data_IF_955697356816
#
_entry.id   IF_955697356816
#
_cell.length_a   1.000
_cell.length_b   1.000
_cell.length_c   1.000
_cell.angle_alpha   90.00
_cell.angle_beta   90.00
_cell.angle_gamma   90.00
#
_symmetry.space_group_name_H-M   'P 1'
#
loop_
_entity.id
_entity.type
_entity.pdbx_description
1 polymer ?
#
# COMPACT_ATOMS: atom_id res chain seq x y z
N UNK A 1 -2.87 -0.49 14.43
CA UNK A 1 -1.59 -0.62 14.23
C UNK A 1 -1.09 0.17 13.19
N UNK A 2 -0.01 0.36 13.38
CA UNK A 2 1.06 1.41 11.96
C UNK A 2 0.55 0.56 10.47
N UNK A 3 0.08 1.41 9.54
CA UNK A 3 -0.15 0.54 8.04
C UNK A 3 1.38 -0.04 7.74
N UNK A 4 1.10 -1.28 7.33
CA UNK A 4 2.66 -1.52 6.71
C UNK A 4 3.36 -1.08 5.94
N UNK A 5 4.50 -0.78 5.34
CA UNK A 5 5.33 -0.48 4.34
C UNK A 5 6.14 -1.27 3.87
N UNK A 6 6.41 -1.00 2.53
CA UNK A 6 7.36 -1.80 1.58
C UNK A 6 8.19 -1.54 1.01
N UNK A 7 9.22 -1.29 1.02
CA UNK A 7 9.95 -1.11 0.18
C UNK A 7 9.97 -1.79 -1.53
N UNK A 8 10.10 -0.66 -2.75
CA UNK A 8 10.03 -1.24 -4.03
C UNK A 8 11.32 -0.85 -4.70
N UNK A 9 11.64 -1.87 -5.44
CA UNK A 9 13.17 -1.11 -6.22
C UNK A 9 13.19 -2.17 -7.81
N UNK A 10 13.89 -2.08 -8.60
CA UNK A 10 13.89 -2.30 -10.06
C UNK A 10 15.33 -2.92 -9.57
N UNK A 11 15.15 -4.52 -9.58
CA UNK A 11 16.78 -5.23 -9.33
C UNK A 11 17.66 -4.70 -10.63
N UNK A 12 17.57 -4.16 -11.74
CA UNK A 12 18.53 -3.82 -13.00
C UNK A 12 19.17 -2.89 -12.30
N UNK A 13 18.59 -1.91 -11.84
CA UNK A 13 18.92 -0.61 -11.07
C UNK A 13 19.85 -0.55 -9.73
N UNK A 14 19.65 -1.57 -8.95
CA UNK A 14 20.16 -1.61 -8.14
C UNK A 14 22.08 -1.38 -7.78
N UNK A 15 22.21 -2.01 -8.95
CA UNK A 15 24.17 -1.36 -9.06
C UNK A 15 24.35 -0.14 -9.32
N UNK A 16 23.26 1.07 -9.55
CA UNK A 16 23.40 2.21 -9.95
C UNK A 16 23.55 3.14 -8.40
N UNK A 17 24.44 3.42 -7.94
CA UNK A 17 24.68 4.40 -6.87
C UNK A 17 23.73 5.48 -6.20
N UNK A 18 22.96 6.17 -7.48
CA UNK A 18 22.38 7.05 -7.68
C UNK A 18 20.66 6.71 -7.58
N UNK A 19 20.53 5.46 -7.63
CA UNK A 19 19.12 4.79 -8.04
C UNK A 19 18.31 4.76 -6.10
N UNK A 20 17.53 4.93 -5.84
CA UNK A 20 16.84 4.82 -5.16
C UNK A 20 15.08 4.22 -4.74
N UNK A 21 14.82 3.08 -3.53
CA UNK A 21 14.19 2.57 -4.06
C UNK A 21 12.87 3.77 -3.64
N UNK A 22 11.66 2.61 -3.59
CA UNK A 22 10.53 3.86 -3.08
C UNK A 22 9.14 3.27 -1.96
N UNK A 23 9.03 3.82 -1.17
CA UNK A 23 8.18 3.18 -0.08
C UNK A 23 6.38 3.36 -0.84
N UNK A 24 6.22 2.54 0.09
CA UNK A 24 4.52 2.20 -0.88
C UNK A 24 4.25 1.59 0.34
N UNK A 25 2.78 2.15 1.49
CA UNK A 25 2.31 1.63 2.45
C UNK A 25 1.05 1.05 1.58
N UNK A 26 0.90 0.18 2.07
CA UNK A 26 -0.57 -0.74 2.14
C UNK A 26 -1.12 -1.57 3.43
N UNK A 27 -2.19 -1.64 3.11
CA UNK A 27 -3.06 -2.16 1.66
C UNK A 27 -3.09 -0.90 0.96
N UNK A 28 -2.26 -1.29 -0.70
CA UNK A 28 -2.75 -0.09 -1.35
C UNK A 28 -3.63 -0.35 -2.59
N UNK A 29 -3.83 0.93 -3.37
CA UNK A 29 -4.78 0.40 -4.51
C UNK A 29 -4.23 0.07 -5.67
N UNK A 30 -4.79 -0.33 -6.70
CA UNK A 30 -4.51 -0.58 -8.14
C UNK A 30 -3.10 0.53 -8.87
N UNK A 31 -4.00 1.55 -8.77
CA UNK A 31 -3.50 3.08 -9.31
C UNK A 31 -2.00 3.15 -8.24
N UNK A 32 -2.21 3.17 -6.96
CA UNK A 32 -1.09 3.56 -6.29
C UNK A 32 0.09 2.66 -6.21
N UNK A 33 -0.11 1.05 -6.54
CA UNK A 33 0.93 -0.15 -7.47
C UNK A 33 1.33 0.57 -8.17
N UNK A 34 0.63 0.92 -9.14
CA UNK A 34 1.34 1.58 -10.72
C UNK A 34 1.99 2.50 -10.48
N UNK A 35 1.19 3.80 -9.43
CA UNK A 35 2.35 4.69 -9.71
C UNK A 35 3.66 4.47 -8.84
N UNK A 36 3.79 3.38 -7.48
CA UNK A 36 5.36 3.32 -7.11
C UNK A 36 5.91 2.57 -8.35
N UNK A 37 5.31 1.27 -8.64
CA UNK A 37 5.79 0.47 -9.98
C UNK A 37 6.51 1.30 -10.35
N UNK A 38 5.85 3.04 -11.41
CA UNK A 38 6.61 3.47 -12.03
C UNK A 38 7.59 4.55 -11.77
N UNK A 39 7.66 4.96 -10.35
CA UNK A 39 8.53 5.56 -9.69
C UNK A 39 9.76 4.85 -9.45
N UNK A 40 9.47 3.70 -9.46
CA UNK A 40 10.67 2.72 -9.26
C UNK A 40 11.48 1.95 -10.10
N UNK A 41 10.88 3.05 -11.40
CA UNK A 41 11.28 2.47 -12.78
C UNK A 41 10.93 0.80 -13.21
N UNK A 42 10.09 0.67 -12.93
CA UNK A 42 9.55 -0.95 -13.05
C UNK A 42 8.82 -1.21 -14.32
N UNK A 43 8.85 -1.21 -15.18
CA UNK A 43 8.46 -1.35 -16.38
C UNK A 43 7.15 -2.90 -16.27
N UNK A 44 6.65 -3.28 -17.42
CA UNK A 44 6.24 -4.41 -17.82
C UNK A 44 7.26 -5.76 -18.11
N UNK A 45 7.52 -7.03 -17.18
CA UNK A 45 8.76 -7.97 -17.55
C UNK A 45 10.06 -7.24 -16.62
N UNK A 46 10.31 -6.40 -15.78
CA UNK A 46 11.15 -5.77 -15.48
C UNK A 46 11.33 -6.69 -13.72
N UNK A 47 12.23 -7.64 -13.22
CA UNK A 47 12.70 -7.87 -11.78
C UNK A 47 12.63 -6.72 -11.07
N UNK A 48 11.81 -7.43 -10.07
CA UNK A 48 11.87 -5.67 -8.93
C UNK A 48 11.88 -7.14 -7.51
N UNK A 49 12.04 -5.81 -6.63
CA UNK A 49 12.46 -6.49 -5.27
C UNK A 49 11.23 -5.62 -4.13
N UNK A 50 10.95 -6.56 -3.18
CA UNK A 50 9.49 -6.18 -2.50
C UNK A 50 10.39 -6.27 -0.64
N UNK A 51 10.82 -5.44 0.05
CA UNK A 51 11.09 -5.91 1.37
C UNK A 51 10.53 -5.06 2.18
N UNK A 52 10.13 -5.91 3.51
CA UNK A 52 9.40 -5.00 4.07
C UNK A 52 10.27 -4.07 5.13
N UNK A 53 9.31 -3.03 4.97
CA UNK A 53 10.01 -1.72 5.87
C UNK A 53 9.35 -1.55 7.46
N UNK A 54 8.36 -1.08 7.46
CA UNK A 54 7.23 -1.14 8.64
C UNK A 54 5.83 -1.36 9.18
N UNK A 55 5.92 -1.40 10.34
CA UNK A 55 3.99 -2.00 10.68
C UNK A 55 3.85 -3.08 10.18
N UNK A 56 4.40 -3.98 10.08
CA UNK A 56 4.23 -5.60 9.70
C UNK A 56 4.52 -6.39 11.22
N UNK A 57 4.00 -7.15 11.23
CA UNK A 57 4.42 -8.11 12.19
C UNK A 57 5.29 -8.69 12.64
N UNK A 58 6.32 -8.57 13.53
CA UNK A 58 8.09 -8.82 13.38
C UNK A 58 7.85 -10.86 12.43
N UNK A 59 7.37 -11.65 12.99
CA UNK A 59 7.32 -12.93 13.02
C UNK A 59 6.72 -12.73 10.86
N UNK A 60 6.27 -11.96 10.51
CA UNK A 60 6.03 -12.11 8.90
C UNK A 60 7.30 -10.95 8.48
N UNK A 61 7.88 -10.28 9.01
CA UNK A 61 9.20 -9.51 8.36
C UNK A 61 10.40 -10.60 7.68
N UNK A 62 10.73 -11.64 8.85
CA UNK A 62 11.23 -12.43 7.78
C UNK A 62 10.77 -13.42 6.86
N UNK A 63 10.20 -13.85 7.04
CA UNK A 63 9.64 -14.52 6.15
C UNK A 63 9.34 -13.76 5.20
N UNK A 64 8.50 -12.61 4.34
CA UNK A 64 8.62 -12.06 3.83
C UNK A 64 9.66 -11.57 3.07
N UNK A 65 10.76 -10.93 3.88
CA UNK A 65 12.09 -10.68 3.08
C UNK A 65 12.94 -11.82 2.97
N UNK A 66 12.70 -13.31 3.28
CA UNK A 66 14.01 -13.72 3.06
C UNK A 66 13.02 -15.27 1.47
N UNK A 67 11.99 -14.98 1.50
CA UNK A 67 11.01 -15.00 0.49
C UNK A 67 11.45 -14.58 -1.28
N UNK A 68 11.95 -15.48 -1.92
CA UNK A 68 12.02 -14.46 -3.28
C UNK A 68 11.17 -14.38 -4.13
N UNK A 69 11.64 -13.59 -5.57
CA UNK A 69 10.58 -13.16 -6.34
C UNK A 69 8.97 -12.96 -6.22
N UNK A 70 8.65 -12.46 -4.67
CA UNK A 70 7.55 -11.85 -4.57
C UNK A 70 6.39 -11.01 -5.34
N UNK A 71 5.21 -11.37 -5.44
CA UNK A 71 4.55 -10.34 -6.15
C UNK A 71 4.31 -9.58 -5.17
N UNK A 72 4.18 -8.27 -5.56
CA UNK A 72 3.71 -7.13 -4.86
C UNK A 72 2.01 -7.15 -4.65
N UNK A 73 1.51 -7.81 -5.20
CA UNK A 73 -0.10 -7.66 -5.61
C UNK A 73 -0.16 -8.91 -4.35
N UNK A 74 0.25 -9.92 -4.25
CA UNK A 74 -0.12 -11.13 -3.15
C UNK A 74 0.69 -10.14 -1.56
N UNK A 75 1.36 -9.64 -1.63
CA UNK A 75 1.80 -8.37 0.24
C UNK A 75 0.81 -7.77 0.13
N UNK A 76 0.15 -7.06 -0.99
CA UNK A 76 -0.60 -6.30 -0.57
C UNK A 76 -2.06 -6.79 0.15
N UNK A 77 -2.20 -8.22 -0.94
CA UNK A 77 -3.57 -8.68 -0.17
C UNK A 77 -3.35 -9.48 1.36
N UNK A 78 -2.11 -9.65 1.43
CA UNK A 78 -1.54 -9.95 2.70
C UNK A 78 -2.19 -8.71 3.87
N UNK A 79 -1.37 -7.74 3.41
CA UNK A 79 -1.42 -6.10 4.46
C UNK A 79 -2.56 -5.93 4.43
N UNK A 80 -3.72 -6.58 3.64
CA UNK A 80 -5.20 -5.89 3.74
C UNK A 80 -5.89 -6.97 5.02
N UNK A 81 -5.59 -8.55 4.93
CA UNK A 81 -5.97 -9.21 5.90
C UNK A 81 -5.51 -9.14 7.23
N UNK A 82 -4.03 -8.40 7.33
CA UNK A 82 -3.80 -7.86 8.64
C UNK A 82 -3.86 -6.90 8.92
N UNK A 83 -4.17 -5.25 8.19
CA UNK A 83 -5.14 -4.56 8.64
C UNK A 83 -6.31 -4.79 9.41
N UNK A 84 -7.20 -5.72 9.11
CA UNK A 84 -8.37 -5.61 9.66
C UNK A 84 -8.18 -7.02 11.17
N UNK A 85 -6.92 -7.12 10.91
CA UNK A 85 -7.27 -8.29 12.84
C UNK A 85 -6.58 -7.61 13.80
N UNK A 86 -7.57 -7.77 14.79
CA UNK A 86 -6.96 -7.28 15.96
C UNK A 86 -6.06 -7.85 16.96
N UNK A 87 -5.88 -7.49 17.95
CA UNK A 87 -4.25 -8.16 18.63
C UNK A 87 -4.48 -9.99 18.94
N UNK A 88 -5.65 -10.21 19.12
CA UNK A 88 -5.70 -11.57 19.37
C UNK A 88 -6.14 -12.50 18.08
N UNK A 89 -6.31 -11.89 16.99
CA UNK A 89 -6.30 -12.33 15.67
C UNK A 89 -4.84 -12.62 15.10
N UNK A 90 -4.08 -11.55 15.38
CA UNK A 90 -2.92 -11.64 15.07
C UNK A 90 -1.89 -12.45 15.97
N UNK A 91 -2.03 -13.16 17.05
CA UNK A 91 -1.73 -13.42 17.96
C UNK A 91 -1.80 -15.17 17.57
N UNK A 92 -3.26 -15.17 17.04
CA UNK A 92 -3.71 -16.85 16.33
C UNK A 92 -3.18 -16.62 15.34
N UNK A 93 -2.93 -15.66 14.28
CA UNK A 93 -2.00 -16.13 12.70
C UNK A 93 -0.74 -16.21 13.50
N UNK A 94 -0.02 -15.37 14.61
CA UNK A 94 1.37 -15.92 14.77
C UNK A 94 1.66 -17.27 14.93
N UNK A 95 0.92 -17.82 15.44
CA UNK A 95 0.90 -19.69 16.02
C UNK A 95 0.16 -20.42 15.09
N UNK A 96 -0.48 -19.97 13.95
CA UNK A 96 -0.87 -20.71 13.00
C UNK A 96 0.28 -20.99 11.92
N UNK A 97 1.10 -19.99 11.83
CA UNK A 97 2.25 -19.80 11.00
C UNK A 97 3.51 -20.82 11.73
N UNK A 98 3.13 -20.68 12.81
CA UNK A 98 4.46 -21.40 13.80
C UNK A 98 3.93 -23.02 13.80
N UNK A 99 3.19 -22.99 13.99
CA UNK A 99 2.10 -24.91 13.57
C UNK A 99 3.03 -25.00 12.47
N UNK A 100 2.39 -24.54 10.58
CA UNK A 100 3.01 -24.71 9.34
C UNK A 100 4.73 -24.99 9.52
N UNK A 101 5.26 -24.22 10.12
CA UNK A 101 6.28 -24.83 9.93
C UNK A 101 6.87 -25.55 11.22
N UNK A 102 6.55 -26.00 12.34
CA UNK A 102 6.90 -27.43 12.83
C UNK A 102 6.59 -28.45 11.79
N UNK A 103 5.44 -28.44 10.98
CA UNK A 103 4.63 -29.99 10.58
C UNK A 103 5.89 -29.86 9.20
N UNK A 104 6.48 -28.55 8.92
CA UNK A 104 7.49 -29.23 8.01
C UNK A 104 8.42 -28.17 7.66
N UNK A 105 9.52 -28.67 8.79
CA UNK A 105 10.66 -27.16 8.84
C UNK A 105 11.97 -27.53 8.00
N UNK A 106 11.45 -28.09 7.05
CA UNK A 106 12.64 -28.03 5.30
C UNK A 106 12.12 -26.95 4.82
N UNK A 107 11.11 -26.86 4.48
CA UNK A 107 9.91 -26.04 3.30
C UNK A 107 9.55 -24.70 3.67
N UNK A 108 10.23 -23.69 3.20
CA UNK A 108 9.67 -22.07 3.79
C UNK A 108 8.20 -22.05 4.03
N UNK A 109 7.47 -21.12 4.52
CA UNK A 109 6.17 -20.57 4.18
C UNK A 109 5.94 -19.52 3.17
N UNK A 110 5.13 -20.14 2.36
CA UNK A 110 5.19 -19.72 0.88
C UNK A 110 3.96 -18.66 1.09
N UNK A 111 3.68 -17.41 0.28
CA UNK A 111 2.83 -16.32 0.59
C UNK A 111 1.34 -16.74 0.24
N UNK A 112 1.25 -17.90 -0.76
CA UNK A 112 -0.37 -18.47 -0.75
C UNK A 112 -0.17 -19.38 0.48
N UNK A 113 0.64 -19.48 1.71
CA UNK A 113 0.10 -20.13 2.86
C UNK A 113 -0.33 -19.19 3.48
N UNK A 114 0.56 -18.19 3.91
CA UNK A 114 0.60 -17.27 4.72
C UNK A 114 -1.37 -16.48 4.33
N UNK A 115 -1.59 -15.90 3.34
CA UNK A 115 -3.00 -15.44 2.78
C UNK A 115 -3.82 -16.34 2.65
N UNK A 116 -3.73 -17.75 2.96
CA UNK A 116 -4.91 -18.71 3.26
C UNK A 116 -4.84 -19.08 4.66
N UNK A 117 -4.15 -18.75 5.02
CA UNK A 117 -3.87 -19.00 6.95
C UNK A 117 -4.55 -17.99 7.64
N UNK A 118 -4.27 -16.39 7.21
CA UNK A 118 -4.92 -15.03 7.12
C UNK A 118 -5.84 -15.14 7.43
N UNK A 119 -6.81 -15.98 6.25
CA UNK A 119 -8.29 -16.12 5.99
C UNK A 119 -8.93 -17.23 6.67
N UNK A 120 -8.01 -18.72 6.94
CA UNK A 120 -8.69 -19.33 7.96
C UNK A 120 -8.11 -19.19 9.40
N UNK A 121 -8.21 -18.51 10.18
CA UNK A 121 -7.89 -18.30 11.72
C UNK A 121 -9.19 -18.57 12.36
N UNK A 122 -10.48 -18.68 11.63
CA UNK A 122 -11.40 -19.60 12.33
C UNK A 122 -11.29 -21.15 12.53
N UNK A 123 -9.95 -21.60 12.03
CA UNK A 123 -9.91 -23.05 12.03
C UNK A 123 -9.01 -23.25 12.89
N UNK A 124 -8.59 -22.53 14.10
CA UNK A 124 -7.90 -22.52 15.22
C UNK A 124 -8.30 -22.02 16.56
N UNK A 125 -7.84 -22.68 17.65
CA UNK A 125 -8.67 -22.02 19.03
C UNK A 125 -6.87 -21.73 18.96
N UNK A 126 -6.94 -20.58 20.15
CA UNK A 126 -6.04 -19.90 20.60
C UNK A 126 -6.38 -19.69 22.28
N UNK A 127 -5.46 -19.95 23.06
CA UNK A 127 -5.75 -19.72 24.68
C UNK A 127 -4.51 -18.33 25.06
N UNK A 128 -4.47 -17.95 25.31
CA UNK A 128 -3.77 -16.69 25.46
C UNK A 128 -3.49 -17.00 27.15
N UNK A 129 -2.16 -16.57 27.82
CA UNK A 129 -1.32 -17.08 29.02
C UNK A 129 -0.81 -18.61 29.15
N UNK A 130 -1.44 -19.47 28.22
CA UNK A 130 -1.54 -20.87 28.52
C UNK A 130 0.56 -21.52 27.65
N UNK A 131 1.45 -20.71 28.23
CA UNK A 131 2.78 -21.15 27.70
C UNK A 131 3.54 -22.49 27.72
N UNK A 132 3.04 -22.90 28.55
CA UNK A 132 3.73 -24.58 28.81
C UNK A 132 2.46 -25.52 29.31
N UNK A 133 3.41 -26.70 29.49
CA UNK A 133 2.91 -27.96 29.29
C UNK A 133 2.05 -27.82 30.89
N UNK A 134 2.53 -27.52 31.78
CA UNK A 134 2.17 -27.06 32.80
C UNK A 134 0.47 -26.29 33.20
N UNK A 135 0.94 -24.78 32.73
CA UNK A 135 -0.52 -24.43 32.30
C UNK A 135 -1.46 -25.00 31.70
N UNK A 136 -1.46 -25.56 30.69
CA UNK A 136 -2.28 -26.32 30.03
C UNK A 136 -2.55 -27.30 30.60
N UNK A 137 -1.75 -28.39 31.30
CA UNK A 137 -1.81 -29.42 32.21
C UNK A 137 -3.67 -29.18 33.06
N UNK A 138 -3.42 -27.72 33.93
CA UNK A 138 -4.10 -27.30 34.60
C UNK A 138 -5.60 -26.85 34.08
N UNK A 139 -5.19 -26.14 32.74
CA UNK A 139 -6.82 -26.28 31.84
C UNK A 139 -7.31 -27.26 31.83
N UNK A 140 -6.54 -28.39 31.20
CA UNK A 140 -6.82 -29.11 30.80
C UNK A 140 -7.96 -30.11 31.92
N UNK A 141 -7.62 -30.16 33.18
CA UNK A 141 -8.11 -30.86 34.72
C UNK A 141 -8.84 -30.13 35.17
N UNK A 142 -8.90 -28.71 35.58
CA UNK A 142 -10.00 -27.87 35.65
C UNK A 142 -11.50 -28.06 34.61
N UNK A 143 -11.23 -28.34 32.97
CA UNK A 143 -12.18 -28.48 32.50
C UNK A 143 -12.69 -29.80 32.10
N UNK A 144 -12.08 -30.93 32.29
CA UNK A 144 -11.80 -32.13 31.82
C UNK A 144 -11.71 -32.36 30.62
N UNK A 145 -10.60 -31.63 30.12
CA UNK A 145 -10.48 -31.38 27.83
C UNK A 145 -10.52 -33.09 27.57
N UNK A 146 -9.09 -33.46 28.05
CA UNK A 146 -8.89 -35.17 27.75
C UNK A 146 -9.89 -35.65 28.30
N UNK A 147 -9.93 -37.39 27.18
CA UNK A 147 -11.05 -38.38 26.86
C UNK A 147 -10.52 -39.15 28.23
N UNK A 148 -9.10 -39.11 28.40
CA UNK A 148 -8.11 -40.05 29.29
C UNK A 148 -8.16 -39.56 31.21
N UNK A 149 -8.75 -38.43 31.37
CA UNK A 149 -9.44 -38.16 32.78
C UNK A 149 -10.58 -37.93 33.02
N UNK A 150 -11.36 -37.84 32.29
CA UNK A 150 -12.93 -37.81 32.29
C UNK A 150 -13.67 -38.50 32.97
N UNK A 151 -14.49 -38.51 33.89
CA UNK A 151 -15.23 -38.72 34.92
C UNK A 151 -14.23 -39.88 35.87
N UNK A 152 -13.09 -39.41 35.78
CA UNK A 152 -11.87 -39.39 37.17
C UNK A 152 -12.72 -38.78 38.81
N UNK A 153 -12.28 -39.13 39.76
CA UNK A 153 -12.93 -38.70 40.88
C UNK A 153 -12.02 -37.67 41.25
N UNK A 154 -11.84 -36.35 42.13
CA UNK A 154 -11.70 -35.07 42.20
C UNK A 154 -10.58 -35.33 43.27
N UNK A 155 -10.38 -36.36 44.13
CA UNK A 155 -9.27 -36.71 44.53
C UNK A 155 -8.37 -37.41 44.14
N UNK A 156 -8.59 -38.15 42.75
CA UNK A 156 -7.70 -38.96 41.90
C UNK A 156 -7.35 -37.78 40.61
N UNK A 157 -7.75 -36.83 40.05
CA UNK A 157 -7.05 -35.80 39.73
C UNK A 157 -6.37 -35.00 40.53
N UNK A 158 -6.49 -34.31 41.25
CA UNK A 158 -5.55 -33.58 42.21
C UNK A 158 -4.38 -34.22 42.46
N UNK A 159 -4.10 -35.84 42.22
CA UNK A 159 -2.78 -36.37 42.24
C UNK A 159 -2.07 -36.52 41.21
N UNK A 160 -2.72 -36.14 40.13
CA UNK A 160 -2.15 -35.81 38.35
C UNK A 160 -1.12 -35.03 38.33
N UNK A 161 -0.13 -35.47 37.30
CA UNK A 161 1.14 -34.66 37.28
C UNK A 161 0.61 -33.93 35.89
N UNK A 162 0.75 -32.33 36.25
CA UNK A 162 -0.12 -31.35 35.90
C UNK A 162 1.01 -30.94 34.03
N UNK A 163 2.29 -31.32 34.15
CA UNK A 163 2.91 -31.04 33.15
C UNK A 163 2.75 -32.60 32.28
N UNK A 164 2.42 -33.40 32.22
CA UNK A 164 2.79 -34.97 32.05
C UNK A 164 0.29 -34.77 31.51
N UNK A 165 0.41 -34.27 31.84
CA UNK A 165 -1.26 -34.15 31.37
C UNK A 165 -1.56 -32.73 30.55
N UNK A 166 -0.48 -31.96 30.37
CA UNK A 166 -0.78 -30.64 29.57
C UNK A 166 0.35 -31.03 28.21
N UNK A 167 1.45 -32.48 28.76
CA UNK A 167 1.87 -33.23 27.42
C UNK A 167 0.91 -33.78 26.83
N UNK A 168 0.16 -34.22 27.19
CA UNK A 168 -0.70 -35.36 26.76
C UNK A 168 -1.74 -34.57 26.17
N UNK A 169 -2.06 -33.47 26.33
CA UNK A 169 -3.15 -32.45 25.86
C UNK A 169 -2.42 -31.61 24.67
N UNK A 170 -1.47 -31.42 24.34
CA UNK A 170 -0.81 -30.84 23.09
C UNK A 170 -0.64 -32.08 22.48
N UNK A 171 -0.14 -33.09 22.56
CA UNK A 171 -0.05 -33.93 21.60
C UNK A 171 -1.28 -34.29 21.13
N UNK A 172 -2.48 -34.54 22.31
CA UNK A 172 -4.32 -34.81 21.64
C UNK A 172 -4.52 -33.72 20.40
N UNK A 173 -4.00 -31.99 20.72
CA UNK A 173 -4.71 -31.50 19.91
C UNK A 173 -3.44 -30.85 18.83
N UNK A 174 -2.55 -31.75 18.61
CA UNK A 174 -1.59 -31.11 17.85
C UNK A 174 -0.94 -29.50 17.63
N UNK A 175 -1.28 -28.79 18.90
CA UNK A 175 -0.82 -27.58 19.55
C UNK A 175 0.64 -27.44 19.59
N UNK A 176 0.59 -25.82 19.57
CA UNK A 176 2.09 -25.11 19.86
C UNK A 176 2.15 -24.12 20.75
N UNK A 177 3.23 -24.05 21.76
CA UNK A 177 3.02 -22.80 22.70
C UNK A 177 3.39 -21.59 21.82
N UNK A 178 3.06 -20.25 21.67
CA UNK A 178 3.54 -18.89 21.02
C UNK A 178 4.50 -18.62 22.58
N UNK A 179 4.75 -17.21 22.45
CA UNK A 179 5.43 -16.19 23.43
C UNK A 179 4.30 -15.74 24.16
N UNK A 180 3.04 -15.87 23.90
CA UNK A 180 1.80 -15.01 24.64
C UNK A 180 0.92 -16.07 25.13
N UNK A 181 0.85 -17.69 24.26
CA UNK A 181 -0.49 -18.74 24.60
C UNK A 181 -0.37 -19.60 23.81
N UNK A 182 -1.25 -20.97 23.62
CA UNK A 182 -0.96 -21.90 22.94
C UNK A 182 -2.22 -21.89 22.03
N UNK A 183 -1.86 -22.23 21.07
CA UNK A 183 -2.78 -22.63 19.91
C UNK A 183 -2.72 -23.95 19.22
N UNK A 184 -3.67 -24.78 18.74
CA UNK A 184 -4.32 -25.36 18.39
C UNK A 184 -4.97 -25.42 16.91
N UNK A 185 -5.04 -26.61 16.10
CA UNK A 185 -5.80 -26.45 14.96
C UNK A 185 -7.99 -27.25 15.85
N UNK A 186 -8.77 -26.45 15.39
CA UNK A 186 -10.48 -26.76 15.66
C UNK A 186 -10.61 -27.76 14.71
N UNK A 187 -10.50 -28.52 13.91
CA UNK A 187 -10.84 -29.91 12.92
C UNK A 187 -11.48 -29.00 12.14
N UNK A 188 -11.81 -27.56 11.92
CA UNK A 188 -12.66 -26.86 11.01
C UNK A 188 -12.14 -26.95 9.36
N UNK A 189 -12.80 -27.20 8.47
CA UNK A 189 -12.22 -27.34 7.15
C UNK A 189 -11.50 -26.31 6.73
N UNK A 190 -10.02 -26.13 6.09
CA UNK A 190 -9.61 -24.70 5.55
C UNK A 190 -10.21 -24.78 4.03
N UNK A 191 -10.41 -23.37 4.06
CA UNK A 191 -10.97 -23.23 2.54
C UNK A 191 -9.65 -22.24 1.85
N UNK A 192 -9.65 -22.66 0.72
CA UNK A 192 -7.90 -22.34 -0.44
C UNK A 192 -9.01 -20.95 -0.76
N UNK A 193 -9.00 -19.73 -0.11
CA UNK A 193 -8.70 -18.35 -0.60
C UNK A 193 -7.97 -17.71 -2.04
N UNK A 194 -6.38 -18.23 -2.22
CA UNK A 194 -5.52 -18.08 -3.09
C UNK A 194 -4.97 -19.25 -3.40
N UNK A 195 -4.99 -19.43 -4.84
CA UNK A 195 -4.69 -20.94 -5.44
C UNK A 195 -3.16 -20.20 -6.44
N UNK A 196 -2.56 -19.08 -6.16
CA UNK A 196 -1.74 -19.16 -6.95
C UNK A 196 -1.41 -18.14 -8.30
N UNK A 197 -2.92 -18.41 -8.77
CA UNK A 197 -3.18 -18.24 -10.25
C UNK A 197 -4.19 -16.92 -9.87
N UNK A 198 -5.36 -17.29 -9.10
CA UNK A 198 -6.69 -16.33 -9.20
C UNK A 198 -6.57 -15.49 -7.80
N UNK A 199 -5.94 -14.31 -7.79
CA UNK A 199 -5.62 -13.51 -6.48
C UNK A 199 -6.80 -12.67 -6.44
N UNK A 200 -7.67 -13.46 -5.21
CA UNK A 200 -8.83 -12.13 -5.01
C UNK A 200 -9.11 -10.70 -5.14
N UNK A 201 -10.02 -10.14 -5.44
CA UNK A 201 -9.70 -8.87 -4.97
C UNK A 201 -9.64 -8.17 -3.97
N UNK A 202 -9.71 -6.97 -3.36
CA UNK A 202 -9.73 -6.73 -2.10
C UNK A 202 -10.41 -5.84 -2.20
N UNK A 203 -12.15 -6.01 -1.70
CA UNK A 203 -13.23 -5.27 -1.67
C UNK A 203 -13.52 -3.90 -1.31
N UNK A 204 -12.23 -3.85 0.08
CA UNK A 204 -12.59 -1.84 0.55
C UNK A 204 -11.83 -1.30 -0.43
N UNK A 205 -11.14 -1.47 -0.90
CA UNK A 205 -10.06 -0.59 -1.55
C UNK A 205 -10.93 0.39 -2.71
N UNK A 206 -10.90 1.57 -2.84
CA UNK A 206 -11.60 2.41 -4.09
C UNK A 206 -10.82 2.05 -5.56
N UNK A 207 -11.52 2.01 -6.73
CA UNK A 207 -10.96 1.74 -7.81
C UNK A 207 -11.24 3.12 -8.54
N UNK A 208 -11.84 4.25 -8.05
CA UNK A 208 -11.83 5.24 -9.08
C UNK A 208 -10.12 5.61 -9.00
N UNK A 209 -10.00 6.83 -10.27
CA UNK A 209 -8.78 7.90 -10.09
C UNK A 209 -8.47 8.48 -9.27
N UNK A 210 -9.75 9.36 -8.35
CA UNK A 210 -10.09 10.07 -7.20
C UNK A 210 -11.06 9.77 -6.81
N UNK A 211 -11.35 9.04 -5.39
CA UNK A 211 -12.05 9.06 -4.43
C UNK A 211 -11.93 10.02 -3.31
N UNK A 212 -12.98 10.64 -3.24
CA UNK A 212 -13.42 11.68 -1.84
C UNK A 212 -14.34 11.77 -1.11
N UNK A 213 -14.30 10.90 0.55
CA UNK A 213 -15.22 11.08 1.26
C UNK A 213 -15.60 12.35 1.50
N UNK A 214 -17.16 12.37 1.20
CA UNK A 214 -17.93 13.68 1.47
C UNK A 214 -18.38 13.79 2.76
N UNK A 215 -18.41 14.79 3.56
CA UNK A 215 -20.07 15.16 4.29
C UNK A 215 -20.56 16.16 3.92
N UNK A 216 -21.94 16.34 5.16
CA UNK A 216 -23.07 17.72 4.40
C UNK A 216 -21.98 18.62 5.72
N UNK A 217 -22.57 20.39 5.35
CA UNK A 217 -21.73 21.19 6.18
C UNK A 217 -22.35 21.65 7.53
N UNK A 218 -24.13 21.04 7.30
CA UNK A 218 -24.71 21.13 7.96
C UNK A 218 -25.08 20.15 9.23
N UNK A 219 -25.13 19.00 8.87
CA UNK A 219 -24.19 17.58 9.86
C UNK A 219 -22.89 17.40 10.34
N UNK A 220 -22.88 17.61 11.48
CA UNK A 220 -21.95 17.58 12.36
C UNK A 220 -21.61 15.84 12.66
N UNK A 221 -22.21 14.80 11.80
CA UNK A 221 -22.70 13.85 12.25
C UNK A 221 -21.62 12.94 11.10
N UNK A 222 -20.37 12.10 12.04
CA UNK A 222 -19.64 11.52 11.21
C UNK A 222 -19.74 10.76 10.04
N UNK A 223 -20.55 10.32 9.51
CA UNK A 223 -20.76 9.06 8.70
C UNK A 223 -20.81 9.95 7.31
N UNK A 224 -19.46 9.93 6.78
CA UNK A 224 -19.05 10.61 4.94
C UNK A 224 -19.51 9.66 3.81
N UNK A 225 -19.57 10.07 2.91
CA UNK A 225 -20.26 8.64 2.00
C UNK A 225 -19.32 8.66 0.92
N UNK A 226 -18.57 7.56 0.22
CA UNK A 226 -17.40 7.75 -0.73
C UNK A 226 -18.18 7.74 -1.66
N UNK A 227 -17.05 8.84 -2.61
CA UNK A 227 -17.59 8.77 -3.97
C UNK A 227 -16.65 8.82 -4.54
N UNK A 228 -16.50 7.87 -5.71
CA UNK A 228 -15.36 7.22 -6.66
C UNK A 228 -15.59 8.28 -8.39
N UNK A 229 -14.36 8.92 -8.82
CA UNK A 229 -14.71 9.61 -9.54
C UNK A 229 -13.77 8.91 -10.56
N UNK A 230 -14.00 9.14 -12.12
CA UNK A 230 -14.87 9.95 -12.76
C UNK A 230 -16.19 9.10 -12.59
N UNK A 231 -17.32 9.75 -11.38
CA UNK A 231 -19.00 9.60 -11.53
C UNK A 231 -19.56 9.58 -12.58
N UNK A 232 -21.03 8.85 -12.71
CA UNK A 232 -21.82 9.24 -13.73
C UNK A 232 -22.76 10.05 -13.21
N UNK A 233 -23.86 10.88 -13.53
CA UNK A 233 -24.90 12.16 -13.16
C UNK A 233 -25.75 10.93 -11.79
N UNK A 234 -26.20 9.84 -12.29
CA UNK A 234 -26.88 9.03 -11.29
C UNK A 234 -26.05 8.37 -9.36
N UNK A 235 -24.61 8.44 -9.76
CA UNK A 235 -23.83 7.78 -8.89
C UNK A 235 -23.27 9.53 -8.50
N UNK A 236 -23.13 10.65 -8.38
CA UNK A 236 -23.65 11.65 -7.66
C UNK A 236 -24.59 12.15 -7.27
N UNK A 237 -25.76 12.30 -7.85
CA UNK A 237 -27.09 12.30 -7.41
C UNK A 237 -27.64 11.18 -6.04
N UNK A 238 -27.02 10.02 -6.53
CA UNK A 238 -27.68 8.82 -5.34
C UNK A 238 -26.99 9.61 -4.18
N UNK A 239 -25.60 9.90 -4.23
CA UNK A 239 -24.30 10.21 -2.90
C UNK A 239 -24.99 11.76 -2.43
N UNK A 240 -25.56 12.37 -2.92
CA UNK A 240 -25.94 13.91 -2.68
C UNK A 240 -27.40 13.16 -2.02
N UNK A 241 -28.35 12.54 -2.31
CA UNK A 241 -29.48 12.22 -1.77
C UNK A 241 -28.84 10.96 -0.35
N UNK A 242 -28.22 10.17 -0.21
CA UNK A 242 -27.63 9.72 0.79
C UNK A 242 -27.15 10.94 2.09
N UNK A 243 -26.78 11.86 1.59
CA UNK A 243 -26.20 13.18 2.52
C UNK A 243 -27.27 13.62 2.44
N UNK A 244 -28.61 13.53 2.03
CA UNK A 244 -29.45 14.78 2.16
C UNK A 244 -29.36 16.01 1.73
N UNK A 245 -28.32 16.39 0.75
CA UNK A 245 -27.68 17.21 0.21
C UNK A 245 -28.71 17.37 -1.49
N UNK A 246 -28.83 19.23 -1.87
CA UNK A 246 -29.35 19.09 -3.07
C UNK A 246 -28.55 19.73 -4.38
N UNK A 247 -27.22 19.77 -3.55
CA UNK A 247 -26.03 20.64 -4.38
C UNK A 247 -24.82 20.22 -3.65
N UNK A 248 -23.53 19.80 -4.49
CA UNK A 248 -21.91 19.50 -3.74
C UNK A 248 -21.83 20.88 -3.03
N UNK A 249 -22.20 22.05 -3.19
CA UNK A 249 -22.11 23.60 -2.56
C UNK A 249 -22.04 23.36 -1.14
N UNK A 250 -23.16 22.50 -0.51
CA UNK A 250 -23.14 21.97 0.83
C UNK A 250 -22.09 21.05 1.06
N UNK A 251 -21.22 20.70 0.33
CA UNK A 251 -20.95 19.41 1.35
C UNK A 251 -19.39 19.90 0.97
N UNK A 252 -18.75 19.26 1.91
CA UNK A 252 -17.20 18.90 2.39
C UNK A 252 -16.08 17.75 2.15
N UNK A 253 -15.09 17.62 1.50
CA UNK A 253 -14.25 16.62 1.26
C UNK A 253 -13.54 16.14 2.89
N UNK A 254 -14.30 15.21 3.27
CA UNK A 254 -13.64 14.94 4.86
C UNK A 254 -12.16 14.22 4.82
N UNK A 255 -12.39 13.91 3.59
CA UNK A 255 -10.93 12.47 3.28
C UNK A 255 -10.84 12.19 2.01
N UNK A 256 -9.90 12.33 1.09
CA UNK A 256 -9.86 12.10 -0.15
C UNK A 256 -8.18 10.55 -0.19
N UNK A 257 -8.21 9.75 -1.08
CA UNK A 257 -7.30 8.80 -1.75
C UNK A 257 -7.58 9.01 -3.09
N UNK A 258 -6.64 9.13 -3.30
CA UNK A 258 -5.58 9.66 -4.83
C UNK A 258 -4.62 9.46 -5.31
N UNK A 259 -4.20 8.45 -6.58
CA UNK A 259 -2.71 8.72 -6.68
C UNK A 259 -2.42 10.21 -8.05
N UNK A 260 -3.17 10.97 -8.49
CA UNK A 260 -3.38 11.68 -9.46
C UNK A 260 -3.00 12.87 -9.21
N UNK A 261 -2.82 13.09 -7.75
CA UNK A 261 -1.90 14.72 -7.12
C UNK A 261 -1.08 14.26 -6.72
N UNK A 262 0.19 15.19 -6.32
CA UNK A 262 1.37 14.98 -5.58
C UNK A 262 1.00 15.68 -4.31
N UNK A 263 -0.45 16.29 -4.11
CA UNK A 263 -0.62 16.98 -2.89
C UNK A 263 -2.17 16.26 -2.19
N UNK A 264 -2.65 16.67 -1.01
CA UNK A 264 -4.00 16.59 -0.61
C UNK A 264 -4.94 17.19 -0.79
N UNK A 265 -6.14 16.72 -1.24
CA UNK A 265 -7.07 17.82 -1.71
C UNK A 265 -7.80 18.65 -0.62
N UNK A 266 -7.94 19.78 -0.36
CA UNK A 266 -8.55 21.11 0.46
C UNK A 266 -10.07 20.35 0.40
N UNK A 267 -10.70 20.77 1.85
CA UNK A 267 -11.92 20.29 2.50
C UNK A 267 -13.36 20.92 1.42
N UNK A 268 -12.57 21.88 0.45
CA UNK A 268 -13.78 23.00 -0.31
C UNK A 268 -13.41 23.13 -1.41
N UNK A 269 -12.76 22.23 -2.12
CA UNK A 269 -12.91 21.76 -3.79
C UNK A 269 -13.80 21.16 -4.21
N UNK A 270 -14.26 21.86 -5.33
CA UNK A 270 -15.32 21.67 -6.04
C UNK A 270 -15.64 20.43 -6.78
N UNK A 271 -16.18 19.62 -6.52
CA UNK A 271 -16.71 18.14 -6.76
C UNK A 271 -16.83 17.73 -8.38
N UNK A 272 -17.43 18.61 -9.15
CA UNK A 272 -17.74 18.39 -10.05
C UNK A 272 -16.69 19.17 -11.39
N UNK A 273 -15.69 19.49 -11.15
CA UNK A 273 -14.33 20.07 -11.28
C UNK A 273 -13.45 18.91 -10.86
N UNK A 274 -13.69 18.30 -10.07
CA UNK A 274 -12.49 16.71 -9.64
C UNK A 274 -12.91 15.44 -10.42
N UNK A 275 -14.42 15.57 -10.44
CA UNK A 275 -15.19 14.70 -11.60
C UNK A 275 -14.50 14.68 -12.89
N UNK A 276 -14.86 16.36 -13.64
CA UNK A 276 -14.12 16.46 -14.68
C UNK A 276 -12.71 16.05 -15.01
N UNK A 277 -12.02 16.73 -13.79
CA UNK A 277 -10.47 16.05 -14.10
C UNK A 277 -10.25 14.72 -14.10
N UNK A 278 -11.27 13.96 -13.11
CA UNK A 278 -10.43 12.67 -12.93
C UNK A 278 -11.32 11.83 -14.97
N UNK A 279 -12.33 12.26 -15.34
CA UNK A 279 -12.79 12.19 -16.51
C UNK A 279 -11.60 12.43 -17.55
N UNK A 280 -10.58 13.31 -17.21
CA UNK A 280 -9.66 13.99 -18.05
C UNK A 280 -8.74 13.08 -18.08
N UNK A 281 -7.88 12.13 -16.91
CA UNK A 281 -6.87 11.44 -16.56
C UNK A 281 -7.44 9.84 -16.68
N UNK A 282 -8.40 9.69 -17.04
CA UNK A 282 -9.11 8.34 -16.84
C UNK A 282 -8.87 8.10 -18.74
N UNK A 283 -8.67 9.30 -19.47
CA UNK A 283 -8.40 9.35 -20.88
C UNK A 283 -6.89 9.05 -21.25
N UNK A 284 -6.52 9.50 -20.64
CA UNK A 284 -4.87 9.46 -20.71
C UNK A 284 -4.31 8.27 -21.54
N UNK A 285 -3.74 7.89 -22.84
CA UNK A 285 -3.48 6.89 -23.64
C UNK A 285 -2.39 6.05 -22.96
N UNK A 286 -1.81 6.39 -21.47
CA UNK A 286 -1.07 5.55 -20.83
C UNK A 286 -0.14 6.15 -19.26
N UNK A 287 0.94 5.41 -18.91
CA UNK A 287 0.82 5.63 -17.76
C UNK A 287 2.03 6.84 -17.38
N UNK A 288 2.81 6.63 -18.81
CA UNK A 288 3.71 7.76 -18.92
C UNK A 288 3.10 9.32 -18.88
N UNK A 289 1.78 9.33 -19.73
CA UNK A 289 1.17 10.30 -20.19
C UNK A 289 0.47 11.10 -18.67
N UNK A 290 0.12 9.80 -17.40
CA UNK A 290 -0.13 10.63 -16.23
C UNK A 290 1.07 10.71 -15.30
N UNK A 291 2.01 10.21 -15.38
CA UNK A 291 3.20 10.65 -15.10
C UNK A 291 3.82 12.23 -15.28
N UNK A 292 4.08 12.27 -16.13
CA UNK A 292 4.00 13.46 -17.10
C UNK A 292 2.86 14.84 -16.53
N UNK A 293 1.86 14.57 -16.35
CA UNK A 293 1.20 15.24 -15.72
C UNK A 293 1.17 15.67 -14.20
N UNK A 294 1.29 14.76 -13.62
CA UNK A 294 2.05 15.06 -12.04
C UNK A 294 3.57 15.70 -12.02
N UNK A 295 3.86 15.18 -12.53
CA UNK A 295 5.35 16.14 -12.50
C UNK A 295 4.98 17.38 -13.22
N UNK A 296 4.08 17.33 -13.55
CA UNK A 296 4.21 19.30 -14.47
C UNK A 296 3.29 20.08 -13.17
N UNK A 297 2.56 19.04 -12.19
CA UNK A 297 1.83 19.60 -11.15
C UNK A 297 2.96 19.66 -10.10
N UNK A 298 3.99 19.19 -9.95
CA UNK A 298 5.20 19.52 -9.29
C UNK A 298 5.66 20.64 -9.46
N UNK A 299 6.09 21.03 -10.95
CA UNK A 299 6.65 21.33 -11.44
C UNK A 299 6.32 23.02 -10.87
N UNK A 300 5.18 23.09 -11.15
CA UNK A 300 3.99 24.74 -11.13
C UNK A 300 4.13 24.73 -9.62
N UNK A 301 3.93 23.83 -8.49
CA UNK A 301 3.88 24.58 -7.86
C UNK A 301 2.45 25.38 -7.27
N UNK A 302 1.37 24.51 -7.82
CA UNK A 302 -0.05 25.22 -7.96
C UNK A 302 -1.07 23.75 -7.44
N UNK A 303 -1.76 24.08 -6.20
CA UNK A 303 -2.64 23.80 -6.02
C UNK A 303 -4.36 23.36 -6.56
N UNK A 304 -4.37 24.52 -7.41
CA UNK A 304 -5.55 24.77 -7.65
C UNK A 304 -6.27 23.64 -8.71
N UNK A 305 -7.66 23.51 -8.26
CA UNK A 305 -8.37 22.26 -9.18
C UNK A 305 -8.37 23.14 -10.73
N UNK A 306 -8.45 23.69 -10.52
CA UNK A 306 -8.75 24.77 -12.17
C UNK A 306 -7.07 24.94 -13.02
N UNK A 307 -6.32 24.63 -12.10
CA UNK A 307 -4.90 25.03 -12.91
C UNK A 307 -4.94 23.39 -13.14
N UNK A 308 -5.22 22.14 -12.51
CA UNK A 308 -4.66 20.88 -12.82
C UNK A 308 -5.93 20.83 -14.09
N UNK A 309 -6.77 21.04 -14.32
CA UNK A 309 -7.16 20.69 -15.17
C UNK A 309 -6.60 22.20 -16.16
N UNK A 310 -6.40 23.06 -16.63
CA UNK A 310 -5.43 23.78 -17.45
C UNK A 310 -4.27 22.78 -17.97
N UNK A 311 -3.28 22.48 -16.85
CA UNK A 311 -1.99 21.48 -17.25
C UNK A 311 -2.55 20.44 -17.63
N UNK A 312 -3.67 19.68 -17.57
CA UNK A 312 -4.44 18.00 -18.10
C UNK A 312 -4.69 18.66 -19.74
N UNK A 313 -4.97 19.81 -20.04
CA UNK A 313 -4.97 20.09 -21.62
C UNK A 313 -3.78 20.65 -22.21
N UNK A 314 -2.64 20.98 -21.14
CA UNK A 314 -1.40 21.43 -21.96
C UNK A 314 -0.79 20.75 -21.73
N UNK A 315 -0.62 19.54 -21.76
CA UNK A 315 1.06 18.19 -21.52
C UNK A 315 1.87 18.51 -22.13
N UNK A 316 1.28 19.50 -23.66
CA UNK A 316 2.32 19.49 -24.81
C UNK A 316 3.34 20.80 -24.50
N UNK A 317 2.60 22.03 -23.51
CA UNK A 317 3.62 22.55 -22.96
C UNK A 317 5.23 21.97 -22.34
N UNK A 318 4.96 20.87 -21.92
CA UNK A 318 6.24 20.56 -20.77
C UNK A 318 7.33 19.11 -21.91
N UNK A 319 8.06 19.53 -21.61
CA UNK A 319 9.09 17.93 -22.18
C UNK A 319 9.83 17.43 -21.06
N UNK A 320 9.72 15.84 -20.88
CA UNK A 320 8.90 15.21 -19.52
C UNK A 320 10.30 14.06 -20.25
N UNK A 321 11.28 13.70 -19.40
CA UNK A 321 11.86 12.28 -19.31
C UNK A 321 11.82 11.43 -17.71
N UNK A 322 11.11 10.54 -17.94
CA UNK A 322 11.20 9.71 -16.52
C UNK A 322 12.35 8.65 -16.22
N UNK A 323 13.56 8.56 -17.40
CA UNK A 323 14.42 7.81 -17.15
C UNK A 323 15.59 9.32 -16.19
N UNK A 324 15.35 10.19 -16.25
CA UNK A 324 15.99 11.22 -15.61
C UNK A 324 15.92 11.22 -14.27
N UNK A 325 16.20 10.11 -13.61
CA UNK A 325 15.68 10.05 -11.65
C UNK A 325 16.27 10.62 -11.11
N UNK A 326 17.25 11.11 -11.39
CA UNK A 326 18.27 11.77 -10.41
C UNK A 326 19.08 12.67 -11.04
N UNK A 327 19.53 13.82 -10.68
CA UNK A 327 20.15 14.89 -11.29
C UNK A 327 21.74 14.37 -11.77
N UNK A 328 22.24 13.00 -10.81
CA UNK A 328 23.52 12.52 -10.84
C UNK A 328 23.05 11.43 -12.26
N UNK A 329 22.07 10.66 -12.29
CA UNK A 329 21.71 10.20 -13.77
C UNK A 329 22.11 11.47 -14.47
N UNK A 330 21.22 12.69 -14.61
CA UNK A 330 21.41 13.33 -15.97
C UNK A 330 22.55 14.01 -16.12
N UNK A 331 23.30 14.15 -15.36
CA UNK A 331 25.20 14.41 -15.28
C UNK A 331 25.60 13.20 -15.84
N UNK A 332 25.71 12.35 -15.59
CA UNK A 332 25.89 10.99 -16.43
C UNK A 332 25.80 10.65 -18.01
N UNK A 333 23.97 11.19 -18.40
CA UNK A 333 24.29 11.72 -19.06
C UNK A 333 24.68 12.35 -20.11
N UNK A 334 24.82 13.68 -19.88
CA UNK A 334 25.46 14.42 -20.17
C UNK A 334 27.00 14.52 -20.68
N UNK A 335 27.86 13.55 -19.20
CA UNK A 335 29.30 12.74 -19.61
C UNK A 335 29.19 12.42 -21.10
N UNK A 336 28.60 10.96 -21.05
CA UNK A 336 28.02 9.91 -22.12
C UNK A 336 27.74 11.21 -23.42
N UNK A 337 27.25 12.12 -23.43
CA UNK A 337 26.80 12.82 -24.48
C UNK A 337 28.27 13.46 -25.09
N UNK A 338 28.74 13.97 -24.21
CA UNK A 338 30.05 14.80 -24.23
C UNK A 338 31.27 13.78 -24.57
N UNK A 339 31.13 11.75 -24.65
CA UNK A 339 31.90 11.27 -25.08
C UNK A 339 32.92 10.56 -23.48
N UNK A 340 32.74 11.32 -22.95
CA UNK A 340 33.44 11.06 -21.48
C UNK A 340 32.46 9.92 -21.16
N UNK A 341 33.26 8.97 -20.35
CA UNK A 341 33.28 7.62 -20.08
C UNK A 341 32.74 7.83 -18.07
N UNK A 342 31.37 7.83 -17.44
CA UNK A 342 30.99 8.77 -16.19
C UNK A 342 31.85 7.75 -15.09
N UNK A 343 32.27 6.26 -15.27
CA UNK A 343 32.53 5.14 -14.80
C UNK A 343 34.41 5.10 -14.94
N UNK A 344 34.78 6.36 -15.54
CA UNK A 344 35.83 6.30 -15.24
C UNK A 344 36.36 6.36 -13.86
N UNK A 345 37.74 5.58 -13.68
CA UNK A 345 38.49 5.80 -11.78
C UNK A 345 38.85 7.32 -11.81
N UNK A 346 39.13 8.25 -12.84
CA UNK A 346 39.56 9.53 -12.24
C UNK A 346 38.31 10.40 -11.80
N UNK A 347 37.08 10.06 -12.25
CA UNK A 347 35.89 10.38 -12.03
C UNK A 347 35.11 9.36 -10.15
N UNK A 348 35.83 9.02 -9.80
CA UNK A 348 35.63 8.37 -8.56
C UNK A 348 35.31 9.06 -7.50
N UNK A 349 35.47 10.57 -7.44
CA UNK A 349 35.34 11.55 -6.23
C UNK A 349 34.64 12.91 -7.19
N UNK A 350 34.12 12.22 -8.36
CA UNK A 350 33.72 13.50 -8.92
C UNK A 350 31.82 13.97 -8.41
N UNK A 351 31.09 14.89 -8.40
CA UNK A 351 30.18 15.53 -7.42
C UNK A 351 29.19 15.14 -8.81
N UNK A 352 28.73 14.51 -9.14
CA UNK A 352 27.67 14.07 -9.96
C UNK A 352 26.41 14.81 -9.74
N UNK A 353 26.19 14.20 -8.81
CA UNK A 353 24.66 15.20 -7.52
C UNK A 353 24.96 16.50 -8.27
N UNK A 354 25.51 17.36 -7.74
CA UNK A 354 25.64 18.77 -7.85
C UNK A 354 26.51 19.47 -9.07
N UNK A 355 26.52 18.65 -9.77
CA UNK A 355 26.72 19.02 -11.14
C UNK A 355 25.97 19.12 -12.00
N UNK A 356 25.15 17.54 -12.13
CA UNK A 356 23.71 17.42 -12.35
C UNK A 356 22.38 18.90 -11.60
N UNK A 357 22.19 19.18 -10.60
CA UNK A 357 21.56 20.19 -10.55
C UNK A 357 21.92 21.09 -10.91
N UNK A 358 22.89 21.23 -10.90
CA UNK A 358 23.30 22.98 -11.47
C UNK A 358 22.88 23.09 -13.33
N UNK A 359 23.32 21.56 -14.34
CA UNK A 359 23.16 21.53 -15.27
C UNK A 359 21.60 21.72 -15.57
N UNK A 360 20.80 21.18 -15.14
CA UNK A 360 19.40 20.67 -14.85
C UNK A 360 19.10 22.62 -14.55
N UNK A 361 19.44 23.27 -13.69
CA UNK A 361 18.84 24.76 -13.32
C UNK A 361 19.71 25.27 -14.55
N UNK A 362 20.48 25.77 -14.67
CA UNK A 362 21.30 26.32 -16.28
C UNK A 362 19.97 26.01 -17.39
N UNK A 363 19.31 24.65 -17.45
CA UNK A 363 18.29 24.22 -18.68
C UNK A 363 16.57 24.60 -18.30
N UNK A 364 16.69 25.51 -17.12
CA UNK A 364 15.49 25.11 -16.88
C UNK A 364 14.46 23.84 -16.04
N UNK A 365 15.49 22.54 -16.04
CA UNK A 365 14.52 21.47 -16.13
C UNK A 365 14.84 21.26 -14.63
N UNK A 366 14.10 20.63 -14.00
CA UNK A 366 12.93 20.58 -12.48
C UNK A 366 13.13 18.82 -12.30
N UNK A 367 13.63 18.29 -11.58
CA UNK A 367 13.61 16.93 -10.72
C UNK A 367 12.59 16.54 -9.90
N UNK A 368 11.30 15.68 -10.53
CA UNK A 368 10.45 15.41 -9.52
C UNK A 368 10.43 14.07 -9.30
N UNK A 369 9.51 13.78 -8.33
CA UNK A 369 9.10 11.94 -7.74
C UNK A 369 9.23 11.47 -9.51
N UNK A 370 8.67 11.97 -10.67
CA UNK A 370 8.47 10.85 -11.66
C UNK A 370 9.43 11.36 -13.18
N UNK A 371 10.87 12.02 -12.95
CA UNK A 371 11.78 12.25 -13.78
C UNK A 371 11.82 13.82 -13.38
N UNK A 372 12.48 13.78 -15.01
CA UNK A 372 12.97 15.28 -15.08
C UNK A 372 11.82 16.33 -15.84
N UNK A 373 11.41 16.78 -16.40
CA UNK A 373 10.31 17.82 -16.16
C UNK A 373 11.04 19.34 -16.34
N UNK A 374 10.07 19.71 -17.91
CA UNK A 374 10.75 21.72 -17.84
C UNK A 374 9.32 21.75 -19.07
N UNK A 375 9.20 23.88 -18.27
CA UNK A 375 7.99 24.02 -19.08
C UNK A 375 8.61 24.26 -20.46
N UNK A 376 8.18 24.00 -21.78
CA UNK A 376 8.77 24.53 -22.95
C UNK A 376 8.21 25.51 -23.54
N UNK A 377 8.57 26.12 -25.05
CA UNK A 377 8.06 27.31 -25.59
C UNK A 377 6.53 27.58 -25.96
N UNK A 378 5.78 26.29 -25.90
CA UNK A 378 4.44 25.76 -26.55
C UNK A 378 3.49 27.20 -25.65
N UNK A 379 2.49 27.57 -26.61
CA UNK A 379 1.67 28.41 -25.75
C UNK A 379 0.94 27.64 -24.94
N UNK A 380 0.58 27.98 -23.62
CA UNK A 380 -0.09 27.72 -22.24
C UNK A 380 -1.41 28.38 -22.67
N UNK A 381 -2.52 27.14 -22.26
CA UNK A 381 -4.05 28.25 -22.85
C UNK A 381 -4.39 27.62 -21.32
N UNK A 382 -4.91 28.96 -20.38
CA UNK A 382 -5.39 28.68 -19.29
C UNK A 382 -6.62 29.20 -19.75
N UNK A 383 -7.39 28.28 -19.58
CA UNK A 383 -9.19 28.05 -19.33
C UNK A 383 -10.00 27.99 -18.12
N UNK A 384 -9.49 27.39 -17.71
CA UNK A 384 -10.29 27.31 -15.98
C UNK A 384 -9.86 28.65 -15.02
N UNK A 385 -8.47 28.61 -15.02
CA UNK A 385 -7.92 29.35 -13.78
C UNK A 385 -8.35 30.84 -14.38
N UNK A 386 -8.73 31.63 -15.67
CA UNK A 386 -8.77 32.97 -15.74
C UNK A 386 -9.96 33.42 -15.19
N UNK A 387 -10.58 32.19 -14.69
CA UNK A 387 -12.47 32.79 -14.48
C UNK A 387 -11.92 34.02 -13.19
N UNK A 388 -11.24 33.75 -12.15
CA UNK A 388 -11.72 34.56 -10.98
C UNK A 388 -10.87 35.58 -11.24
N UNK A 389 -10.11 36.28 -12.18
CA UNK A 389 -9.61 37.54 -12.86
C UNK A 389 -10.34 38.41 -13.09
N UNK A 390 -11.61 37.86 -13.89
CA UNK A 390 -12.46 39.29 -14.26
C UNK A 390 -13.38 39.36 -12.86
N UNK A 391 -13.76 38.32 -12.29
CA UNK A 391 -14.58 39.52 -11.52
C UNK A 391 -14.10 40.77 -10.56
N UNK A 392 -12.93 41.11 -10.22
CA UNK A 392 -12.42 42.04 -9.29
C UNK A 392 -12.28 43.32 -10.00
N UNK A 393 -12.26 43.27 -11.25
CA UNK A 393 -11.86 44.28 -12.31
C UNK A 393 -13.06 45.88 -12.56
N UNK A 394 -14.67 45.13 -12.24
CA UNK A 394 -15.28 45.94 -12.44
C UNK A 394 -16.50 46.54 -11.22
N UNK A 395 -15.67 47.71 -10.41
CA UNK A 395 -16.32 48.70 -9.85
C UNK A 395 -15.60 49.60 -9.61
#
# INVERSE_FOLDING_TARGET
MRKPEVYLANKSLLKNRYYGSITLSLPATESAIADAKYRAQIQTGSEYIVDCDSGWPEFLEQIINDTNDLSLEEVNLLAYQISRMDEFQIETFAGAVQLRQEEDIDTPVTMKELINLAHNLGCYEYRPGVVDDRTLGNVALENNLLDTIRGLPEDVLELLDEEKVGQEMRRSDMGTYTEAGYIFPNRMPHQELYDEIHLPDIPDLPKGVISVMLGSLDKSDETGVWLELPATEQEMQSVLKQLGESSFDNCLIAGSISTAFPYPLAGDEDVEKLNTLAQKIQAFPDQRTLAKFKAALELEIRNEIDFALDVAENLDCYDFDPKMYSPAVYAEYLFREAGIDPDDPAFAMFDFMGYGERQMQQAGHIQTAYGMILRNENPFLSKYSQTESMQMGGM
#
